data_IF_447863280527
#
_entry.id   IF_447863280527
#
_cell.length_a   1.000
_cell.length_b   1.000
_cell.length_c   1.000
_cell.angle_alpha   90.00
_cell.angle_beta   90.00
_cell.angle_gamma   90.00
#
_symmetry.space_group_name_H-M   'P 1'
#
loop_
_entity.id
_entity.type
_entity.pdbx_description
1 polymer ?
#
# COMPACT_ATOMS: atom_id res chain seq x y z
N UNK A 1 -8.05 4.35 -11.22
CA UNK A 1 -8.56 3.17 -11.90
C UNK A 1 -9.99 3.25 -12.54
N UNK A 2 -10.22 2.89 -14.00
CA UNK A 2 -11.53 2.64 -15.12
C UNK A 2 -12.33 2.02 -14.24
N UNK A 3 -14.17 2.52 -13.99
CA UNK A 3 -14.79 1.83 -13.38
C UNK A 3 -15.16 0.84 -15.04
N UNK A 4 -15.58 -0.34 -14.17
CA UNK A 4 -15.30 -1.54 -15.10
C UNK A 4 -16.03 -1.25 -16.54
N UNK A 5 -16.79 -0.21 -16.52
CA UNK A 5 -17.88 -0.47 -17.88
C UNK A 5 -16.95 0.47 -18.86
N UNK A 6 -16.45 1.74 -18.23
CA UNK A 6 -15.61 1.85 -19.12
C UNK A 6 -14.31 1.52 -19.57
N UNK A 7 -13.67 0.44 -18.80
CA UNK A 7 -12.30 -0.49 -19.03
C UNK A 7 -13.07 -1.52 -20.35
N UNK A 8 -14.49 -2.05 -20.33
CA UNK A 8 -15.11 -2.57 -21.33
C UNK A 8 -15.12 -1.89 -22.66
N UNK A 9 -15.12 -0.99 -22.82
CA UNK A 9 -15.50 0.17 -23.76
C UNK A 9 -14.56 0.31 -24.64
N UNK A 10 -13.12 0.19 -23.63
CA UNK A 10 -11.93 1.09 -23.95
C UNK A 10 -11.44 -0.86 -24.94
N UNK A 11 -11.03 -1.72 -24.09
CA UNK A 11 -10.96 -2.66 -24.29
C UNK A 11 -11.40 -3.34 -25.55
N UNK A 12 -12.76 -2.98 -25.87
CA UNK A 12 -13.64 -3.23 -27.12
C UNK A 12 -13.32 -2.57 -28.45
N UNK A 13 -12.86 -1.09 -28.22
CA UNK A 13 -12.25 -0.08 -28.69
C UNK A 13 -10.54 -0.80 -29.79
N UNK A 14 -10.30 -1.16 -28.50
CA UNK A 14 -8.33 -1.83 -28.65
C UNK A 14 -8.54 -3.28 -29.05
N UNK A 15 -9.65 -4.26 -29.21
CA UNK A 15 -9.23 -5.45 -29.55
C UNK A 15 -10.57 -5.20 -31.12
N UNK A 16 -11.12 -4.28 -31.78
CA UNK A 16 -11.92 -4.46 -32.66
C UNK A 16 -11.03 -5.11 -34.02
N UNK A 17 -11.76 -6.09 -34.32
CA UNK A 17 -11.19 -7.33 -35.31
C UNK A 17 -10.62 -8.43 -34.70
N UNK A 18 -10.12 -8.43 -33.48
CA UNK A 18 -9.51 -9.95 -32.68
C UNK A 18 -10.63 -10.47 -32.22
N UNK A 19 -11.61 -9.77 -31.47
CA UNK A 19 -12.25 -10.55 -30.12
C UNK A 19 -13.85 -9.75 -30.28
N UNK A 20 -15.10 -10.72 -30.97
CA UNK A 20 -16.43 -10.28 -31.33
C UNK A 20 -16.70 -10.26 -29.76
N UNK A 21 -16.92 -8.91 -29.35
CA UNK A 21 -17.99 -8.42 -28.08
C UNK A 21 -19.33 -8.56 -28.43
N UNK A 22 -20.13 -9.89 -28.26
CA UNK A 22 -21.30 -10.29 -28.52
C UNK A 22 -22.52 -10.07 -27.27
N UNK A 23 -22.29 -9.02 -26.33
CA UNK A 23 -23.29 -8.38 -25.66
C UNK A 23 -24.61 -8.58 -25.95
N UNK A 24 -25.04 -8.95 -25.29
CA UNK A 24 -26.70 -8.82 -25.05
C UNK A 24 -27.26 -7.85 -25.02
N UNK A 25 -28.46 -6.64 -24.85
CA UNK A 25 -28.55 -5.05 -24.39
C UNK A 25 -28.69 -5.06 -23.22
N UNK A 26 -29.06 -5.90 -21.80
CA UNK A 26 -29.21 -5.91 -20.56
C UNK A 26 -27.49 -6.26 -20.37
N UNK A 27 -26.68 -6.92 -21.18
CA UNK A 27 -25.82 -7.79 -19.81
C UNK A 27 -23.90 -6.86 -19.58
N UNK A 28 -24.12 -7.05 -18.80
CA UNK A 28 -22.47 -6.37 -18.30
C UNK A 28 -21.52 -7.07 -19.50
N UNK A 29 -20.18 -6.16 -19.12
CA UNK A 29 -18.92 -6.80 -19.17
C UNK A 29 -18.32 -8.14 -18.68
N UNK A 30 -18.66 -7.70 -17.54
CA UNK A 30 -18.39 -8.55 -16.03
C UNK A 30 -19.12 -9.96 -16.63
N UNK A 31 -20.32 -10.09 -16.48
CA UNK A 31 -20.85 -10.88 -16.90
C UNK A 31 -20.62 -11.66 -18.77
N UNK A 32 -20.63 -10.89 -19.57
CA UNK A 32 -19.63 -11.56 -20.51
C UNK A 32 -18.46 -11.98 -20.39
N UNK A 33 -17.75 -11.54 -20.01
CA UNK A 33 -16.26 -12.16 -19.42
C UNK A 33 -16.38 -13.70 -18.77
N UNK A 34 -17.31 -13.71 -17.50
CA UNK A 34 -18.02 -14.50 -16.96
C UNK A 34 -18.56 -15.50 -17.91
N UNK A 35 -18.88 -15.35 -18.59
CA UNK A 35 -19.54 -16.53 -19.59
C UNK A 35 -18.50 -16.73 -20.63
N UNK A 36 -17.56 -16.18 -21.37
CA UNK A 36 -16.47 -16.84 -21.82
C UNK A 36 -15.41 -17.60 -21.10
N UNK A 37 -15.35 -17.53 -20.20
CA UNK A 37 -14.49 -18.10 -18.76
C UNK A 37 -15.14 -19.44 -18.60
N UNK A 38 -16.35 -19.48 -18.04
CA UNK A 38 -16.87 -20.66 -18.17
C UNK A 38 -17.53 -21.59 -18.83
N UNK A 39 -17.16 -23.20 -18.77
CA UNK A 39 -17.23 -23.68 -19.80
C UNK A 39 -18.89 -24.45 -20.11
N UNK A 40 -19.81 -23.84 -21.25
CA UNK A 40 -20.60 -24.69 -21.34
C UNK A 40 -20.86 -25.90 -21.82
N UNK A 41 -21.56 -26.91 -20.78
CA UNK A 41 -22.27 -28.29 -21.10
C UNK A 41 -22.59 -28.58 -22.41
N UNK A 42 -23.69 -27.36 -23.11
CA UNK A 42 -24.21 -27.55 -24.46
C UNK A 42 -23.30 -27.11 -25.38
N UNK A 43 -22.23 -26.89 -25.52
CA UNK A 43 -21.07 -26.26 -26.62
C UNK A 43 -20.05 -27.59 -26.23
N UNK A 44 -19.64 -27.75 -27.71
CA UNK A 44 -18.30 -28.70 -27.95
C UNK A 44 -17.49 -28.11 -27.61
N UNK A 45 -15.74 -28.47 -27.15
CA UNK A 45 -15.02 -28.87 -26.59
C UNK A 45 -14.32 -27.80 -27.11
N UNK A 46 -14.09 -27.52 -28.86
CA UNK A 46 -13.47 -26.70 -29.61
C UNK A 46 -14.09 -25.47 -29.54
N UNK A 47 -15.44 -25.13 -28.83
CA UNK A 47 -16.31 -23.77 -28.89
C UNK A 47 -16.09 -23.47 -27.82
N UNK A 48 -15.88 -23.98 -26.35
CA UNK A 48 -15.59 -23.67 -25.20
C UNK A 48 -13.93 -23.58 -25.59
N UNK A 49 -13.12 -23.90 -25.99
CA UNK A 49 -11.70 -23.57 -26.22
C UNK A 49 -11.11 -21.89 -26.58
N UNK A 50 -12.04 -21.54 -27.88
CA UNK A 50 -12.03 -20.51 -28.53
C UNK A 50 -12.44 -19.50 -27.81
N UNK A 51 -13.42 -19.70 -26.70
CA UNK A 51 -13.93 -18.52 -25.84
C UNK A 51 -13.11 -18.28 -24.89
N UNK A 52 -12.52 -19.25 -24.28
CA UNK A 52 -11.16 -19.13 -23.20
C UNK A 52 -10.60 -18.22 -23.90
N UNK A 53 -9.94 -18.72 -25.07
CA UNK A 53 -8.52 -18.09 -25.79
C UNK A 53 -9.32 -16.72 -25.97
N UNK A 54 -10.49 -16.27 -26.18
CA UNK A 54 -10.93 -14.95 -26.31
C UNK A 54 -11.24 -14.07 -25.15
N UNK A 55 -11.14 -14.76 -24.30
CA UNK A 55 -11.29 -13.81 -22.74
C UNK A 55 -9.74 -13.92 -22.08
N UNK A 56 -9.06 -14.96 -22.50
CA UNK A 56 -7.38 -14.69 -22.06
C UNK A 56 -6.85 -13.49 -22.69
N UNK A 57 -7.21 -13.34 -24.13
CA UNK A 57 -7.22 -12.28 -24.90
C UNK A 57 -7.46 -11.13 -24.33
N UNK A 58 -8.43 -11.01 -24.09
CA UNK A 58 -9.43 -9.47 -23.24
C UNK A 58 -8.80 -9.58 -21.98
N UNK A 59 -8.57 -10.04 -20.84
CA UNK A 59 -7.65 -10.11 -19.47
C UNK A 59 -5.88 -9.69 -20.08
N UNK A 60 -5.73 -10.26 -20.76
CA UNK A 60 -3.86 -9.72 -21.07
C UNK A 60 -4.04 -8.17 -21.81
N UNK A 61 -5.27 -7.70 -22.82
CA UNK A 61 -5.42 -6.42 -22.91
C UNK A 61 -5.87 -5.66 -21.38
N UNK A 62 -6.47 -6.09 -20.49
CA UNK A 62 -6.73 -5.32 -19.27
C UNK A 62 -5.79 -5.13 -18.59
N UNK A 63 -4.80 -5.75 -18.70
CA UNK A 63 -3.58 -5.69 -18.01
C UNK A 63 -2.74 -4.62 -18.15
N UNK A 64 -2.69 -4.66 -19.70
CA UNK A 64 -1.77 -3.84 -20.87
C UNK A 64 -2.32 -1.87 -20.54
N UNK A 65 -3.52 -1.76 -20.02
CA UNK A 65 -4.36 -0.87 -20.23
C UNK A 65 -3.86 -0.37 -18.73
N UNK A 66 -4.12 -1.20 -17.39
CA UNK A 66 -4.08 -0.87 -16.28
C UNK A 66 -2.66 -0.37 -16.31
N UNK A 67 -1.14 -1.43 -16.63
CA UNK A 67 -0.02 -1.06 -16.87
C UNK A 67 -0.07 0.26 -17.13
N UNK A 68 0.00 0.99 -18.39
CA UNK A 68 -0.42 1.82 -18.53
C UNK A 68 -1.10 3.36 -18.14
N UNK A 69 -2.31 3.05 -17.25
CA UNK A 69 -2.34 3.98 -16.35
C UNK A 69 -1.80 3.89 -15.19
N UNK A 70 -1.17 2.67 -14.70
CA UNK A 70 -0.71 2.70 -13.76
C UNK A 70 1.23 3.76 -13.26
N UNK A 71 1.59 3.64 -15.28
CA UNK A 71 2.55 4.48 -15.22
C UNK A 71 2.56 5.58 -15.81
N UNK A 72 1.41 6.16 -16.26
CA UNK A 72 1.15 7.22 -16.59
C UNK A 72 0.66 7.91 -14.98
N UNK A 73 -0.13 8.06 -14.13
CA UNK A 73 -0.12 7.77 -12.96
C UNK A 73 1.18 8.21 -11.64
N UNK A 74 1.94 7.29 -11.97
CA UNK A 74 3.64 6.91 -11.68
C UNK A 74 4.32 8.15 -11.82
N UNK A 75 4.47 8.60 -13.33
CA UNK A 75 4.77 9.65 -13.89
C UNK A 75 5.05 10.88 -13.57
N UNK A 76 4.24 11.96 -13.03
CA UNK A 76 4.35 12.64 -12.43
C UNK A 76 4.61 12.24 -10.98
N UNK A 77 5.07 13.53 -9.60
CA UNK A 77 5.51 13.59 -8.21
C UNK A 77 4.05 12.75 -7.91
N UNK A 78 4.70 12.45 -6.48
CA UNK A 78 4.10 11.37 -5.97
C UNK A 78 2.72 12.91 -5.20
N UNK A 79 1.49 12.27 -4.73
CA UNK A 79 0.79 13.52 -4.79
C UNK A 79 0.77 13.39 -2.85
N UNK A 80 0.43 14.48 -2.44
CA UNK A 80 1.26 14.81 -1.04
C UNK A 80 0.15 13.80 0.10
N UNK A 81 -1.26 13.43 -0.55
CA UNK A 81 -2.14 13.08 0.33
C UNK A 81 -1.76 11.19 0.56
N UNK A 82 -0.95 10.78 -0.62
CA UNK A 82 -0.91 9.29 -0.86
C UNK A 82 0.36 9.27 -0.01
N UNK A 83 1.58 10.21 -0.29
CA UNK A 83 2.71 10.17 0.66
C UNK A 83 2.66 10.31 2.10
N UNK A 84 1.51 11.09 2.81
CA UNK A 84 1.03 10.71 4.28
C UNK A 84 0.14 9.56 4.12
N UNK A 85 -0.47 9.46 3.07
CA UNK A 85 -1.51 7.89 3.79
C UNK A 85 -0.42 6.75 4.02
N UNK A 86 0.66 6.88 3.05
CA UNK A 86 1.51 5.03 3.25
C UNK A 86 2.23 5.42 4.22
N UNK A 87 2.25 6.41 4.86
CA UNK A 87 2.93 6.81 5.94
C UNK A 87 2.14 6.84 7.39
N UNK A 88 1.11 7.28 7.65
CA UNK A 88 0.41 6.81 8.50
C UNK A 88 0.06 5.43 8.51
N UNK A 89 -0.05 4.75 7.32
CA UNK A 89 -0.63 2.89 7.84
C UNK A 89 0.93 2.59 7.98
N UNK A 90 1.86 2.62 7.75
CA UNK A 90 3.12 2.49 8.37
C UNK A 90 3.50 2.72 9.91
N UNK A 91 3.09 3.99 10.29
CA UNK A 91 2.95 4.19 11.73
C UNK A 91 2.01 3.46 12.50
N UNK A 92 1.03 2.80 11.99
CA UNK A 92 -0.18 2.86 12.78
C UNK A 92 0.14 1.34 12.61
N UNK A 93 0.77 0.38 11.30
CA UNK A 93 0.93 -0.87 11.71
C UNK A 93 -0.14 -1.69 10.88
N UNK A 94 -0.62 -0.77 10.24
CA UNK A 94 -1.76 -0.90 9.57
C UNK A 94 -1.80 -2.40 8.57
N UNK A 95 -3.12 -3.20 8.64
CA UNK A 95 -3.33 -4.28 7.53
C UNK A 95 -4.30 -3.95 6.48
N UNK A 96 -3.89 -3.44 5.17
CA UNK A 96 -4.12 -2.79 4.53
C UNK A 96 -4.63 -4.18 2.96
N UNK A 97 -6.38 -4.18 3.17
CA UNK A 97 -6.91 -5.02 2.03
C UNK A 97 -7.12 -4.19 1.00
N UNK A 98 -6.54 -4.59 -0.28
CA UNK A 98 -6.82 -3.36 -1.32
C UNK A 98 -7.34 -4.92 -2.56
N UNK A 99 -8.26 -4.54 -3.88
CA UNK A 99 -8.78 -5.07 -4.74
C UNK A 99 -8.17 -4.98 -5.51
N UNK A 100 -6.96 -3.39 -5.73
CA UNK A 100 -6.35 -2.58 -6.97
C UNK A 100 -5.39 -3.55 -7.13
N UNK A 101 -5.01 -3.74 -8.70
CA UNK A 101 -4.13 -4.42 -9.43
C UNK A 101 -3.13 -3.61 -9.89
N UNK A 102 -2.94 -2.10 -9.64
CA UNK A 102 -1.41 -1.71 -9.73
C UNK A 102 -0.88 -1.57 -8.40
N UNK A 103 0.52 -0.87 -8.70
CA UNK A 103 1.39 -0.98 -7.74
C UNK A 103 1.66 0.80 -7.47
N UNK A 104 0.74 0.99 -7.35
CA UNK A 104 0.93 2.97 -7.04
C UNK A 104 1.18 2.85 -5.20
N UNK A 105 0.12 1.88 -4.63
CA UNK A 105 0.97 2.12 -2.96
C UNK A 105 2.28 1.66 -3.08
N UNK A 106 3.03 0.61 -3.19
CA UNK A 106 4.28 -0.08 -3.37
C UNK A 106 4.82 0.85 -4.08
N UNK A 107 4.84 1.94 -5.03
CA UNK A 107 5.33 2.90 -5.42
C UNK A 107 5.81 4.24 -4.75
N UNK A 108 4.41 4.25 -3.61
CA UNK A 108 4.55 5.53 -2.93
C UNK A 108 5.22 4.84 -1.52
N UNK A 109 5.25 3.80 -1.11
CA UNK A 109 6.05 3.00 -0.40
C UNK A 109 7.51 3.33 -0.79
N UNK A 110 7.90 2.49 -1.80
CA UNK A 110 9.31 2.92 -2.00
C UNK A 110 9.66 4.51 -2.32
N UNK A 111 8.87 4.96 -2.39
CA UNK A 111 9.29 6.79 -3.12
C UNK A 111 9.04 7.78 -1.41
N UNK A 112 8.33 6.89 -0.41
CA UNK A 112 8.78 7.44 0.59
C UNK A 112 10.00 7.01 1.71
N UNK A 113 10.70 5.73 1.23
CA UNK A 113 12.03 5.39 2.30
C UNK A 113 11.44 5.31 3.09
N UNK A 114 10.36 3.90 4.04
CA UNK A 114 9.98 4.47 5.02
C UNK A 114 10.79 3.03 5.96
N UNK A 115 10.85 3.27 6.95
CA UNK A 115 11.20 3.05 8.10
C UNK A 115 10.45 2.16 9.34
N UNK A 116 10.70 0.90 9.71
CA UNK A 116 9.73 0.00 9.76
C UNK A 116 9.71 -0.15 11.66
N UNK A 117 8.82 -0.18 12.20
CA UNK A 117 9.22 -0.16 13.95
C UNK A 117 10.44 -0.58 14.65
N UNK A 118 10.73 -1.75 14.03
CA UNK A 118 12.07 -2.05 14.45
C UNK A 118 13.44 -1.40 13.94
N UNK A 119 12.79 -0.54 12.99
CA UNK A 119 14.19 0.47 12.39
C UNK A 119 14.71 -0.37 10.97
N UNK A 120 13.76 -1.07 10.52
CA UNK A 120 14.77 -1.10 9.14
C UNK A 120 14.06 -0.85 8.22
N UNK A 121 14.75 -0.40 6.73
CA UNK A 121 14.54 0.85 5.90
C UNK A 121 14.12 -0.04 5.43
N UNK A 122 12.44 0.26 4.70
CA UNK A 122 11.95 -0.40 3.53
C UNK A 122 12.32 0.10 2.28
N UNK A 123 13.44 -0.86 1.73
CA UNK A 123 14.00 -0.47 0.40
C UNK A 123 12.94 -0.56 -0.61
N UNK A 124 12.06 -1.08 -0.85
CA UNK A 124 10.83 -1.87 -2.47
C UNK A 124 9.71 -1.85 -1.13
N UNK A 125 8.86 -0.67 -2.36
CA UNK A 125 7.43 -1.23 -1.81
C UNK A 125 6.65 -2.56 -1.74
N UNK A 126 7.21 -3.64 -2.45
CA UNK A 126 6.76 -4.87 -2.88
C UNK A 126 7.12 -5.77 -1.51
N UNK A 127 7.96 -5.00 -0.38
CA UNK A 127 8.30 -5.88 0.66
C UNK A 127 7.06 -5.99 1.92
N UNK A 128 6.24 -4.79 1.70
CA UNK A 128 4.54 -4.74 2.16
C UNK A 128 3.46 -5.72 1.56
N UNK A 129 4.01 -6.31 0.34
CA UNK A 129 3.20 -7.08 0.40
C UNK A 129 2.91 -8.77 0.44
N UNK A 130 2.61 -8.94 1.04
CA UNK A 130 2.80 -10.29 2.06
C UNK A 130 1.60 -10.98 2.54
N UNK A 131 0.96 -12.52 2.30
CA UNK A 131 1.54 -13.73 1.49
C UNK A 131 1.50 -12.63 -0.11
N UNK A 132 2.71 -13.29 -0.97
CA UNK A 132 2.36 -13.14 -2.39
C UNK A 132 3.71 -14.05 -2.99
N UNK A 133 3.82 -14.46 -4.41
CA UNK A 133 4.60 -14.99 -5.27
C UNK A 133 5.93 -15.01 -5.02
N UNK A 134 6.35 -15.98 -5.15
CA UNK A 134 8.36 -15.50 -4.90
C UNK A 134 8.44 -14.94 -6.49
N UNK A 135 9.20 -14.10 -5.95
CA UNK A 135 10.43 -13.45 -6.81
C UNK A 135 11.27 -14.56 -7.12
N UNK A 136 11.81 -14.49 -8.85
CA UNK A 136 12.77 -14.83 -9.42
C UNK A 136 13.97 -15.05 -9.00
N UNK A 137 14.54 -15.93 -9.26
CA UNK A 137 16.49 -16.23 -8.04
C UNK A 137 17.19 -15.40 -8.93
N UNK A 138 17.01 -14.87 -10.66
CA UNK A 138 17.68 -14.29 -11.31
C UNK A 138 17.79 -12.55 -10.70
N UNK A 139 16.81 -12.01 -9.72
CA UNK A 139 16.54 -11.36 -8.64
C UNK A 139 16.95 -10.70 -7.50
N UNK A 140 17.99 -11.56 -7.15
CA UNK A 140 18.28 -11.44 -5.83
C UNK A 140 19.78 -10.93 -5.64
N UNK A 141 20.18 -10.41 -6.02
CA UNK A 141 21.30 -9.77 -5.89
C UNK A 141 21.02 -8.37 -5.32
N UNK A 142 21.78 -8.65 -3.72
CA UNK A 142 21.64 -7.53 -2.68
C UNK A 142 20.38 -7.95 -1.58
N UNK A 143 19.75 -9.18 -2.30
CA UNK A 143 18.44 -9.04 -1.41
C UNK A 143 18.14 -9.88 0.19
N UNK A 144 18.92 -9.49 0.96
CA UNK A 144 18.96 -10.19 2.37
C UNK A 144 17.36 -10.75 2.45
N UNK A 145 16.74 -11.53 2.77
CA UNK A 145 15.84 -11.64 3.16
C UNK A 145 14.90 -11.58 4.36
N UNK A 146 15.12 -10.52 4.54
CA UNK A 146 14.33 -9.75 6.28
C UNK A 146 13.46 -9.94 6.42
N UNK A 147 12.88 -9.91 7.93
CA UNK A 147 11.30 -10.20 7.80
C UNK A 147 10.50 -9.26 7.30
N UNK A 148 9.40 -9.76 6.25
CA UNK A 148 8.25 -9.68 5.43
C UNK A 148 7.03 -8.24 5.91
N UNK A 149 7.64 -8.68 7.40
CA UNK A 149 6.81 -7.73 8.07
C UNK A 149 7.18 -6.78 9.31
N UNK A 150 8.43 -6.32 9.11
CA UNK A 150 9.59 -5.83 10.35
C UNK A 150 8.52 -4.52 10.84
N UNK A 151 7.65 -4.79 11.29
CA UNK A 151 7.01 -3.52 11.69
C UNK A 151 6.60 -2.14 10.94
N UNK A 152 6.10 -2.53 9.63
CA UNK A 152 5.21 -1.61 9.18
C UNK A 152 4.05 -1.32 8.57
N UNK A 153 3.33 -1.42 7.85
CA UNK A 153 1.92 -1.65 7.44
C UNK A 153 2.03 -3.27 6.47
N UNK A 154 0.47 -3.75 6.48
CA UNK A 154 1.17 -5.02 5.30
C UNK A 154 -0.22 -5.05 4.25
N UNK A 155 -0.10 -5.20 2.84
CA UNK A 155 -0.48 -4.85 2.00
C UNK A 155 -1.06 -6.36 0.99
N UNK A 156 -2.17 -6.80 1.61
CA UNK A 156 -2.96 -7.86 0.91
C UNK A 156 -3.46 -7.66 -0.44
N UNK A 157 -3.19 -8.18 -1.54
CA UNK A 157 -3.56 -8.29 -3.25
C UNK A 157 -4.66 -9.13 -3.43
N UNK A 158 -5.67 -8.75 -3.17
CA UNK A 158 -7.02 -9.73 -3.17
C UNK A 158 -7.30 -10.35 -4.70
N UNK A 159 -7.04 -9.52 -5.51
CA UNK A 159 -7.09 -9.75 -7.20
C UNK A 159 -5.93 -10.05 -7.74
N UNK A 160 -4.60 -10.27 -7.08
CA UNK A 160 -3.73 -10.43 -8.08
C UNK A 160 -2.82 -9.35 -7.96
N UNK A 161 -2.13 -8.77 -8.70
CA UNK A 161 -1.18 -7.81 -8.82
C UNK A 161 -1.10 -7.75 -10.54
N UNK A 162 -0.75 -6.35 -11.12
CA UNK A 162 -0.01 -6.76 -12.15
C UNK A 162 1.32 -7.31 -12.57
N UNK A 163 2.72 -7.25 -11.10
CA UNK A 163 3.50 -7.88 -11.36
C UNK A 163 3.54 -9.10 -11.25
N UNK A 164 2.51 -9.68 -10.70
CA UNK A 164 2.27 -11.22 -10.95
C UNK A 164 1.94 -11.69 -11.99
N UNK A 165 2.87 -12.99 -12.21
CA UNK A 165 2.79 -14.03 -13.62
C UNK A 165 2.04 -15.69 -13.35
N UNK A 166 2.05 -16.45 -14.28
CA UNK A 166 1.43 -18.36 -14.11
C UNK A 166 1.35 -18.18 -15.70
N UNK A 167 1.52 -19.65 -15.49
CA UNK A 167 1.64 -20.51 -16.75
C UNK A 167 0.48 -20.15 -17.54
N UNK A 168 -0.69 -19.58 -17.09
CA UNK A 168 -1.98 -19.49 -17.55
C UNK A 168 -3.26 -20.78 -16.88
N UNK A 169 -2.64 -21.54 -16.39
CA UNK A 169 -3.64 -22.63 -15.20
C UNK A 169 -4.07 -22.06 -14.61
N UNK A 170 -5.70 -22.47 -14.91
CA UNK A 170 -6.47 -21.79 -13.51
C UNK A 170 -6.73 -22.98 -11.97
N UNK A 171 -5.43 -23.63 -12.45
CA UNK A 171 -5.61 -24.67 -11.36
C UNK A 171 -4.36 -24.81 -10.30
N UNK A 172 -3.76 -24.10 -10.56
CA UNK A 172 -2.13 -24.45 -9.51
C UNK A 172 -1.78 -22.83 -9.19
N UNK A 173 -1.31 -22.34 -7.81
CA UNK A 173 -0.52 -21.80 -7.37
C UNK A 173 0.72 -22.00 -7.59
N UNK A 174 1.64 -23.28 -7.69
CA UNK A 174 2.66 -23.64 -7.98
C UNK A 174 3.36 -23.28 -8.74
N UNK A 175 2.90 -22.43 -9.68
CA UNK A 175 3.33 -21.96 -11.29
C UNK A 175 3.55 -20.24 -10.79
N UNK A 176 2.95 -19.72 -9.68
CA UNK A 176 3.30 -18.09 -9.79
C UNK A 176 4.24 -17.26 -9.33
N UNK A 177 4.66 -16.56 -10.24
CA UNK A 177 5.83 -16.21 -9.81
C UNK A 177 5.82 -14.00 -9.88
N UNK A 178 6.49 -13.40 -9.02
CA UNK A 178 6.76 -12.13 -8.91
C UNK A 178 7.55 -11.80 -9.90
N UNK A 179 7.46 -10.05 -10.96
CA UNK A 179 8.48 -9.26 -10.98
C UNK A 179 8.63 -8.37 -10.05
N UNK A 180 10.11 -7.97 -9.86
CA UNK A 180 9.97 -7.02 -8.42
C UNK A 180 9.83 -5.53 -9.62
N UNK A 181 9.08 -4.93 -8.64
CA UNK A 181 8.99 -3.24 -9.26
C UNK A 181 10.06 -2.58 -8.06
N UNK A 182 10.53 -1.63 -8.70
CA UNK A 182 11.48 -0.93 -7.86
C UNK A 182 11.53 0.73 -7.89
N UNK A 183 10.49 0.88 -8.85
CA UNK A 183 10.42 2.18 -9.39
C UNK A 183 9.22 2.56 -8.34
N UNK A 184 9.78 4.11 -8.03
CA UNK A 184 8.35 5.17 -7.26
C UNK A 184 8.12 5.91 -8.04
N UNK A 185 7.39 7.41 -7.41
CA UNK A 185 7.10 8.50 -8.25
C UNK A 185 8.10 9.22 -9.13
N UNK A 186 7.58 9.65 -10.42
CA UNK A 186 8.67 11.11 -11.03
C UNK A 186 9.81 10.15 -11.60
N UNK A 187 9.65 8.74 -11.96
CA UNK A 187 11.40 8.23 -12.36
C UNK A 187 12.08 8.07 -11.64
N UNK A 188 11.70 8.18 -10.42
CA UNK A 188 12.66 7.85 -9.10
C UNK A 188 12.93 6.06 -8.75
N UNK A 189 13.68 5.27 -8.75
CA UNK A 189 13.75 4.29 -8.90
C UNK A 189 14.94 4.17 -7.80
N UNK A 190 14.68 2.63 -6.61
CA UNK A 190 15.21 2.39 -5.42
C UNK A 190 17.25 2.09 -5.66
N UNK A 191 17.08 1.04 -7.20
CA UNK A 191 18.30 0.84 -7.30
C UNK A 191 18.24 0.85 -8.82
N UNK A 192 19.25 0.67 -9.85
CA UNK A 192 19.88 0.59 -11.10
C UNK A 192 18.82 -0.47 -11.59
N UNK A 193 18.49 0.07 -13.01
CA UNK A 193 17.03 0.08 -13.83
C UNK A 193 16.93 -1.90 -14.14
N UNK A 194 16.06 -2.24 -14.20
CA UNK A 194 15.24 -3.41 -14.50
C UNK A 194 15.19 -3.79 -15.53
N UNK A 195 16.73 -4.82 -16.00
CA UNK A 195 16.47 -5.50 -17.12
C UNK A 195 15.61 -7.09 -16.55
N UNK A 196 14.96 -7.46 -17.07
CA UNK A 196 14.26 -8.79 -17.27
C UNK A 196 14.83 -9.79 -17.86
N UNK A 197 16.03 -10.19 -17.20
CA UNK A 197 16.55 -11.61 -17.66
C UNK A 197 15.80 -12.79 -17.15
N UNK A 198 14.60 -12.62 -16.50
CA UNK A 198 14.13 -14.05 -15.93
C UNK A 198 13.12 -14.75 -16.94
N UNK A 199 12.89 -13.75 -18.34
CA UNK A 199 12.23 -14.02 -19.10
C UNK A 199 10.52 -14.08 -18.57
N UNK A 200 10.60 -13.92 -16.95
CA UNK A 200 8.85 -13.59 -16.62
C UNK A 200 7.63 -13.58 -17.29
N UNK A 201 8.06 -11.95 -18.18
CA UNK A 201 6.89 -11.52 -19.06
C UNK A 201 6.65 -12.03 -20.13
N UNK A 202 7.05 -13.15 -20.39
CA UNK A 202 6.96 -14.35 -21.29
C UNK A 202 5.92 -15.48 -20.88
N UNK A 203 5.28 -15.29 -19.41
CA UNK A 203 4.07 -16.15 -19.05
C UNK A 203 2.91 -14.88 -19.19
N UNK A 204 2.10 -15.49 -18.56
CA UNK A 204 0.64 -14.61 -18.91
C UNK A 204 0.27 -13.95 -17.05
N UNK A 205 -0.40 -12.76 -17.21
CA UNK A 205 -0.29 -11.79 -16.16
C UNK A 205 -1.58 -12.67 -14.55
N UNK A 206 -1.08 -12.79 -13.77
CA UNK A 206 -2.29 -13.21 -12.80
C UNK A 206 -2.90 -12.14 -12.69
N UNK A 207 -3.95 -12.04 -12.92
CA UNK A 207 -4.89 -10.90 -12.48
C UNK A 207 -6.84 -12.14 -12.44
N UNK A 208 -7.31 -11.72 -11.00
CA UNK A 208 -8.50 -11.85 -11.03
C UNK A 208 -9.37 -11.10 -11.75
N UNK A 209 -10.23 -11.38 -12.92
CA UNK A 209 -10.32 -10.32 -13.82
C UNK A 209 -11.80 -9.93 -13.01
N UNK A 210 -12.22 -8.80 -13.62
CA UNK A 210 -13.99 -8.27 -13.20
C UNK A 210 -14.85 -9.29 -13.95
N UNK A 211 -15.29 -9.77 -13.19
CA UNK A 211 -16.04 -11.34 -13.22
C UNK A 211 -16.93 -11.14 -12.31
N UNK A 212 -18.34 -12.22 -12.51
CA UNK A 212 -19.44 -12.55 -11.56
C UNK A 212 -19.32 -13.65 -10.96
N UNK A 213 -18.48 -14.37 -11.16
CA UNK A 213 -17.64 -15.70 -10.48
C UNK A 213 -16.53 -15.64 -10.59
N UNK A 214 -15.97 -15.51 -9.37
CA UNK A 214 -14.35 -15.77 -9.06
C UNK A 214 -14.04 -17.11 -8.55
N UNK A 215 -14.81 -18.17 -8.93
CA UNK A 215 -14.90 -19.19 -7.79
C UNK A 215 -13.25 -20.18 -8.16
N UNK A 216 -13.15 -20.15 -9.45
CA UNK A 216 -11.65 -20.76 -10.03
C UNK A 216 -11.00 -20.02 -9.60
N UNK A 217 -10.20 -18.87 -9.30
CA UNK A 217 -9.45 -18.14 -9.10
C UNK A 217 -8.81 -18.23 -7.81
N UNK A 218 -9.99 -18.43 -6.50
CA UNK A 218 -9.86 -18.72 -5.14
C UNK A 218 -9.52 -20.21 -4.90
N UNK A 219 -9.13 -21.12 -5.81
CA UNK A 219 -8.82 -22.13 -5.62
C UNK A 219 -7.07 -22.48 -5.18
N UNK A 220 -6.41 -21.42 -5.65
CA UNK A 220 -5.34 -21.57 -5.64
C UNK A 220 -4.45 -21.23 -3.93
N UNK A 221 -3.65 -22.09 -3.54
CA UNK A 221 -3.19 -22.12 -2.04
C UNK A 221 -3.03 -21.24 -1.71
N UNK A 222 -2.11 -19.88 -2.49
CA UNK A 222 -1.87 -18.58 -2.40
C UNK A 222 -2.95 -17.46 -1.46
N UNK A 223 -3.80 -17.95 -3.10
CA UNK A 223 -5.24 -16.66 -2.46
C UNK A 223 -6.02 -17.55 -1.36
N UNK A 224 -6.23 -18.65 -1.27
CA UNK A 224 -6.93 -19.29 -0.25
C UNK A 224 -6.20 -18.53 1.08
N UNK A 225 -4.47 -18.52 1.12
CA UNK A 225 -3.93 -17.72 2.43
C UNK A 225 -3.94 -16.46 2.51
N UNK A 226 -3.92 -15.54 1.19
CA UNK A 226 -3.96 -14.44 1.30
C UNK A 226 -6.07 -13.88 2.08
N UNK A 227 -6.57 -14.87 1.14
CA UNK A 227 -7.86 -14.49 1.97
C UNK A 227 -8.48 -14.94 3.54
N UNK A 228 -7.41 -16.19 3.68
CA UNK A 228 -7.70 -16.33 5.05
C UNK A 228 -6.88 -15.31 5.76
N UNK A 229 -5.77 -14.66 5.50
CA UNK A 229 -5.07 -13.65 6.23
C UNK A 229 -5.89 -12.26 6.06
N UNK A 230 -6.91 -12.05 5.45
CA UNK A 230 -7.63 -11.16 4.93
C UNK A 230 -8.90 -11.24 6.36
N UNK A 231 -9.65 -12.59 6.65
CA UNK A 231 -10.10 -13.12 7.19
C UNK A 231 -9.88 -12.98 9.00
N UNK A 232 -8.58 -12.99 8.92
CA UNK A 232 -8.39 -13.05 10.49
C UNK A 232 -8.19 -11.64 10.88
N UNK A 233 -7.64 -11.00 9.53
CA UNK A 233 -7.42 -9.37 9.76
C UNK A 233 -8.79 -8.69 10.65
N UNK A 234 -9.80 -9.14 9.34
CA UNK A 234 -11.42 -8.64 9.55
C UNK A 234 -11.57 -8.76 11.47
N UNK A 235 -11.61 -9.81 11.62
CA UNK A 235 -11.76 -10.80 12.75
C UNK A 235 -11.78 -10.10 14.34
N UNK A 236 -10.17 -9.11 13.73
CA UNK A 236 -9.09 -8.96 15.00
C UNK A 236 -9.10 -7.31 14.76
N UNK A 237 -9.83 -7.25 13.81
CA UNK A 237 -10.09 -5.40 13.13
C UNK A 237 -11.07 -4.72 14.91
N UNK A 238 -10.22 -3.41 15.32
CA UNK A 238 -11.02 -2.84 16.28
C UNK A 238 -11.68 -1.25 15.12
N UNK A 239 -11.01 -1.10 14.35
CA UNK A 239 -11.13 -0.18 13.76
C UNK A 239 -11.00 -0.42 12.18
N UNK A 240 -12.39 -0.02 10.82
CA UNK A 240 -12.17 -0.65 9.69
C UNK A 240 -12.65 0.93 8.89
N UNK A 241 -11.31 1.14 8.15
CA UNK A 241 -11.79 2.28 7.10
C UNK A 241 -11.99 1.26 6.23
N UNK A 242 -12.98 1.86 5.65
CA UNK A 242 -13.19 1.76 3.41
C UNK A 242 -12.99 2.68 2.82
N UNK A 243 -11.89 2.47 1.95
CA UNK A 243 -11.51 3.98 0.67
C UNK A 243 -12.25 3.54 -0.49
N UNK A 244 -13.07 4.67 -1.31
CA UNK A 244 -12.64 4.39 -2.51
C UNK A 244 -13.48 2.87 -3.06
N UNK A 245 -14.05 2.21 -2.29
CA UNK A 245 -14.42 1.01 -2.65
C UNK A 245 -15.87 0.91 -2.83
N UNK A 246 -16.63 0.39 -3.44
CA UNK A 246 -18.05 0.45 -4.34
C UNK A 246 -18.77 -0.34 -3.57
N UNK A 247 -18.08 -2.03 -3.06
CA UNK A 247 -18.59 -3.08 -1.99
C UNK A 247 -19.82 -3.70 -2.90
N UNK A 248 -19.62 -4.14 -4.71
CA UNK A 248 -20.55 -4.24 -5.45
C UNK A 248 -21.00 -5.50 -5.17
N UNK A 249 -22.28 -5.71 -5.67
CA UNK A 249 -23.43 -6.73 -5.62
C UNK A 249 -22.84 -8.42 -5.53
N UNK A 250 -21.88 -8.06 -6.71
CA UNK A 250 -21.51 -9.43 -7.50
C UNK A 250 -20.03 -9.53 -6.56
N UNK A 251 -19.09 -8.73 -5.77
CA UNK A 251 -18.43 -9.44 -4.63
C UNK A 251 -19.03 -10.49 -3.41
N UNK A 252 -19.52 -10.89 -3.64
CA UNK A 252 -20.00 -11.62 -2.67
C UNK A 252 -19.01 -12.25 -1.42
N UNK A 253 -18.13 -12.92 -1.94
CA UNK A 253 -16.78 -13.20 -0.82
C UNK A 253 -16.43 -11.69 -0.34
N UNK A 254 -16.76 -11.19 -0.35
CA UNK A 254 -15.96 -9.63 0.11
C UNK A 254 -16.79 -9.23 1.30
N UNK A 255 -18.24 -9.08 0.63
CA UNK A 255 -20.04 -9.13 1.32
C UNK A 255 -19.73 -10.05 2.33
N UNK A 256 -19.49 -11.26 2.51
CA UNK A 256 -19.48 -12.18 3.80
C UNK A 256 -18.46 -12.31 4.60
N UNK A 257 -16.71 -11.29 3.91
CA UNK A 257 -15.59 -10.88 4.35
C UNK A 257 -16.34 -9.82 5.75
N UNK A 258 -16.87 -9.39 5.34
CA UNK A 258 -17.58 -7.81 6.53
C UNK A 258 -18.44 -8.04 6.59
N UNK A 259 -19.11 -8.82 6.57
CA UNK A 259 -20.26 -9.60 7.35
C UNK A 259 -20.22 -10.46 8.78
N UNK A 260 -18.49 -10.73 8.68
CA UNK A 260 -17.98 -11.49 9.34
C UNK A 260 -17.55 -10.36 10.85
N UNK A 261 -17.46 -9.13 10.64
CA UNK A 261 -16.96 -8.10 11.63
C UNK A 261 -17.52 -8.65 12.85
N UNK A 262 -17.13 -8.28 13.91
CA UNK A 262 -17.26 -8.01 15.61
C UNK A 262 -18.30 -6.66 15.34
N UNK A 263 -19.74 -6.74 16.47
CA UNK A 263 -20.80 -5.61 16.91
C UNK A 263 -19.99 -4.01 17.08
N UNK A 264 -18.57 -4.60 17.08
CA UNK A 264 -17.78 -3.28 18.43
C UNK A 264 -17.11 -2.60 17.63
N UNK A 265 -16.50 -3.24 16.19
CA UNK A 265 -16.06 -2.70 15.33
C UNK A 265 -16.64 -1.40 14.94
N UNK A 266 -15.80 -0.35 14.86
CA UNK A 266 -16.32 1.50 14.42
C UNK A 266 -15.95 1.00 12.35
N UNK A 267 -16.65 0.82 11.73
CA UNK A 267 -17.07 0.71 10.27
C UNK A 267 -16.73 2.32 9.70
N UNK A 268 -15.84 3.06 9.38
CA UNK A 268 -15.83 4.75 8.38
C UNK A 268 -15.91 4.00 7.12
N UNK A 269 -16.36 4.82 5.99
CA UNK A 269 -16.40 5.03 4.62
C UNK A 269 -15.95 6.57 4.46
N UNK A 270 -15.31 6.32 3.46
CA UNK A 270 -14.02 7.42 2.52
C UNK A 270 -14.35 7.03 0.90
N UNK A 271 -15.27 8.15 0.53
CA UNK A 271 -15.73 7.37 -0.98
C UNK A 271 -16.03 8.81 -1.80
N UNK A 272 -16.00 8.89 -2.89
CA UNK A 272 -16.39 10.25 -3.75
C UNK A 272 -18.37 9.62 -3.71
N UNK A 273 -18.95 9.25 -3.44
CA UNK A 273 -20.33 9.27 -3.16
C UNK A 273 -20.79 7.64 -2.01
N UNK A 274 -20.62 7.92 -0.60
CA UNK A 274 -20.75 7.10 -0.05
C UNK A 274 -22.31 6.46 0.25
N UNK A 275 -22.94 7.18 -0.25
CA UNK A 275 -24.67 7.20 -0.25
C UNK A 275 -24.98 7.43 1.02
N UNK A 276 -26.52 6.56 1.11
CA UNK A 276 -27.38 6.60 2.73
C UNK A 276 -27.51 5.09 2.89
N UNK A 277 -28.07 4.80 4.34
CA UNK A 277 -28.82 4.02 4.62
C UNK A 277 -29.93 3.57 3.89
N UNK A 278 -30.84 4.43 3.05
CA UNK A 278 -32.68 5.20 2.26
C UNK A 278 -31.85 4.18 1.34
N UNK A 279 -30.44 4.76 0.63
CA UNK A 279 -30.30 4.31 -0.94
C UNK A 279 -29.18 3.09 -0.91
N UNK A 280 -29.61 1.72 -1.08
CA UNK A 280 -29.27 0.62 -1.11
C UNK A 280 -28.26 0.47 -2.07
N UNK A 281 -28.05 1.36 -3.08
CA UNK A 281 -26.66 1.67 -4.26
C UNK A 281 -25.75 1.87 -3.88
N UNK A 282 -25.56 2.84 -3.12
CA UNK A 282 -24.38 3.38 -2.19
C UNK A 282 -23.77 2.32 -0.97
N UNK A 283 -22.41 2.39 -0.84
CA UNK A 283 -21.66 1.20 -0.26
C UNK A 283 -22.23 1.45 1.56
N UNK A 284 -22.51 2.16 1.95
CA UNK A 284 -23.33 2.65 3.27
C UNK A 284 -24.58 1.91 3.56
N UNK A 285 -25.55 2.13 2.23
CA UNK A 285 -27.04 1.45 2.22
C UNK A 285 -26.75 -0.18 1.82
N UNK A 286 -25.45 -0.60 1.58
CA UNK A 286 -24.94 -2.11 0.90
C UNK A 286 -24.65 -2.88 2.09
N UNK A 287 -23.78 -1.74 2.87
CA UNK A 287 -22.93 -2.54 4.34
C UNK A 287 -24.64 -2.65 4.81
N UNK A 288 -25.44 -1.71 5.36
CA UNK A 288 -26.71 -1.71 6.06
C UNK A 288 -27.36 -2.99 5.70
N UNK A 289 -27.29 -3.48 4.20
CA UNK A 289 -28.23 -4.70 3.83
C UNK A 289 -27.38 -6.17 4.74
N UNK A 290 -25.89 -6.28 4.86
CA UNK A 290 -25.08 -6.73 5.88
C UNK A 290 -25.36 -6.60 7.33
N UNK A 291 -26.25 -6.12 7.68
CA UNK A 291 -26.37 -5.65 9.04
C UNK A 291 -25.21 -5.25 9.83
N UNK A 292 -23.97 -4.12 9.35
CA UNK A 292 -22.89 -3.64 9.70
C UNK A 292 -23.08 -2.35 9.58
N UNK A 293 -22.89 -2.05 10.35
CA UNK A 293 -23.83 0.13 11.08
C UNK A 293 -22.37 0.11 10.53
N UNK A 294 -22.17 1.34 9.61
CA UNK A 294 -21.29 2.19 8.81
C UNK A 294 -21.38 3.84 8.95
N UNK A 295 -20.96 4.65 9.12
CA UNK A 295 -20.83 6.21 9.18
C UNK A 295 -19.97 6.62 7.68
N UNK A 296 -20.36 7.75 6.90
CA UNK A 296 -20.08 7.90 5.95
C UNK A 296 -18.57 9.33 7.02
N UNK A 297 -17.25 9.19 6.70
CA UNK A 297 -16.15 9.87 7.52
C UNK A 297 -15.73 11.11 6.46
N UNK A 298 -15.40 10.68 5.18
CA UNK A 298 -15.33 11.65 4.37
C UNK A 298 -15.86 11.48 2.88
N UNK A 299 -16.49 12.73 2.33
CA UNK A 299 -16.98 12.78 0.88
C UNK A 299 -16.33 13.45 -0.12
N UNK A 300 -16.98 13.17 -1.64
CA UNK A 300 -16.12 14.29 -2.37
C UNK A 300 -14.97 14.08 -2.87
N UNK A 301 -14.81 14.54 -4.16
CA UNK A 301 -13.19 14.31 -4.69
C UNK A 301 -12.34 14.11 -4.32
N UNK A 302 -11.87 15.14 -2.90
CA UNK A 302 -11.03 15.01 -2.57
C UNK A 302 -10.98 14.21 -1.01
N UNK A 303 -12.27 13.08 -1.01
CA UNK A 303 -12.26 12.57 0.43
C UNK A 303 -11.41 11.60 1.15
N UNK A 304 -10.71 10.86 -0.27
CA UNK A 304 -9.27 10.31 0.46
C UNK A 304 -8.11 11.32 1.28
N UNK A 305 -7.94 12.35 0.43
CA UNK A 305 -6.84 13.51 0.94
C UNK A 305 -7.69 14.34 1.98
N UNK A 306 -8.82 14.71 2.02
CA UNK A 306 -9.00 15.20 3.79
C UNK A 306 -9.12 13.83 4.61
N UNK A 307 -9.15 12.88 4.27
CA UNK A 307 -9.44 11.48 5.07
C UNK A 307 -7.70 11.46 5.79
N UNK A 308 -6.95 11.46 4.65
CA UNK A 308 -5.36 11.56 4.78
C UNK A 308 -5.06 12.16 6.14
N UNK A 309 -5.04 13.95 5.71
CA UNK A 309 -5.21 15.29 6.29
C UNK A 309 -5.41 15.36 7.89
N UNK A 310 -6.81 14.14 7.58
CA UNK A 310 -7.90 14.78 9.25
C UNK A 310 -6.39 13.49 10.24
N UNK A 311 -6.28 12.56 9.68
CA UNK A 311 -5.57 10.98 10.44
C UNK A 311 -4.52 11.44 10.72
N UNK A 312 -3.60 12.48 9.92
CA UNK A 312 -2.59 12.78 10.21
C UNK A 312 -2.21 13.94 11.15
N UNK A 313 -3.29 14.71 11.31
CA UNK A 313 -3.66 15.51 12.11
C UNK A 313 -3.87 15.02 13.55
N UNK A 314 -4.53 14.11 13.58
CA UNK A 314 -5.20 13.17 15.02
C UNK A 314 -3.99 12.77 15.08
N UNK A 315 -3.28 11.91 14.34
CA UNK A 315 -1.69 11.03 15.54
C UNK A 315 -0.75 11.70 15.74
N UNK A 316 -0.66 13.18 14.34
CA UNK A 316 0.61 14.32 15.80
C UNK A 316 -0.13 14.59 16.68
N UNK A 317 -1.57 15.20 17.14
CA UNK A 317 -2.16 15.46 18.34
C UNK A 317 -1.64 14.60 19.48
N UNK A 318 -2.44 13.59 18.94
CA UNK A 318 -1.91 12.40 20.34
C UNK A 318 -0.52 12.38 20.37
N UNK A 319 0.51 11.81 19.31
CA UNK A 319 1.88 12.04 19.93
C UNK A 319 1.94 13.21 20.68
N UNK A 320 1.81 14.66 20.11
CA UNK A 320 2.53 15.27 21.35
C UNK A 320 1.90 15.46 22.83
N UNK A 321 0.80 14.76 22.62
CA UNK A 321 0.23 14.47 24.13
C UNK A 321 1.25 13.38 24.98
N UNK A 322 1.22 12.55 24.84
CA UNK A 322 1.90 11.11 24.67
C UNK A 322 3.82 11.83 25.06
N UNK A 323 3.91 12.69 24.21
CA UNK A 323 5.81 13.16 24.33
C UNK A 323 5.37 13.62 25.92
N UNK A 324 4.06 14.69 26.33
CA UNK A 324 3.77 15.26 27.40
C UNK A 324 3.85 14.11 28.82
N UNK A 325 3.84 13.36 28.64
CA UNK A 325 3.95 11.94 29.30
C UNK A 325 5.20 11.33 30.05
N UNK A 326 6.12 11.85 28.83
CA UNK A 326 7.13 11.20 28.99
C UNK A 326 7.99 11.56 30.22
N UNK A 327 8.33 11.13 31.05
CA UNK A 327 9.26 11.33 32.21
C UNK A 327 10.49 12.55 31.83
N UNK A 328 10.37 13.82 32.29
CA UNK A 328 11.07 14.79 32.28
C UNK A 328 12.46 14.63 33.21
N UNK A 329 13.50 13.81 32.89
CA UNK A 329 14.58 13.61 33.34
C UNK A 329 15.76 14.33 32.55
N UNK A 330 15.12 15.10 30.98
CA UNK A 330 15.67 15.53 29.96
C UNK A 330 15.15 16.44 29.56
N UNK A 331 15.41 17.96 29.93
CA UNK A 331 14.78 19.30 28.81
C UNK A 331 15.02 18.95 27.43
N UNK A 332 15.35 18.11 26.80
CA UNK A 332 16.17 18.42 25.22
C UNK A 332 15.68 16.73 25.40
N UNK A 333 14.99 16.30 23.87
CA UNK A 333 14.66 15.04 23.14
C UNK A 333 15.36 15.00 22.65
N UNK A 334 16.59 13.42 22.24
CA UNK A 334 17.80 13.58 21.23
C UNK A 334 16.78 13.02 20.21
N UNK A 335 17.10 14.16 19.05
CA UNK A 335 16.36 13.95 17.67
C UNK A 335 17.50 13.87 16.44
N UNK A 336 17.59 12.68 15.67
CA UNK A 336 18.53 12.19 15.08
C UNK A 336 18.26 12.44 14.18
N UNK A 337 18.22 13.01 12.97
CA UNK A 337 18.02 13.43 11.71
C UNK A 337 18.99 12.91 10.56
N UNK A 338 18.68 12.07 10.01
CA UNK A 338 19.13 10.78 8.97
C UNK A 338 19.22 11.27 7.53
N UNK A 339 20.44 12.09 7.03
CA UNK A 339 20.57 12.73 5.68
C UNK A 339 20.75 11.88 4.73
N UNK A 340 19.36 11.54 3.87
CA UNK A 340 19.20 10.55 2.95
C UNK A 340 20.01 11.33 1.65
N UNK A 341 21.47 11.68 1.69
CA UNK A 341 22.19 12.02 0.07
C UNK A 341 21.91 11.04 -1.28
N UNK A 342 21.43 11.32 -1.76
CA UNK A 342 21.15 10.66 -3.19
C UNK A 342 22.33 10.51 -3.97
N UNK A 343 23.28 9.73 -3.54
CA UNK A 343 24.48 9.76 -5.10
C UNK A 343 26.03 9.41 -3.84
N UNK A 344 25.93 9.25 -3.10
CA UNK A 344 27.01 8.81 -2.18
C UNK A 344 27.08 7.68 -0.91
N UNK A 345 27.55 7.13 -0.91
CA UNK A 345 27.94 5.95 0.41
C UNK A 345 27.88 5.88 1.59
N UNK A 346 27.88 7.29 1.60
CA UNK A 346 27.82 7.55 2.96
C UNK A 346 26.44 7.83 4.07
N UNK A 347 26.01 7.36 5.32
CA UNK A 347 24.99 8.11 5.66
C UNK A 347 25.80 8.74 6.60
N UNK A 348 25.54 10.49 6.31
CA UNK A 348 25.64 11.20 7.57
C UNK A 348 24.62 11.69 8.56
N UNK A 349 24.45 11.09 10.11
CA UNK A 349 23.69 11.35 10.70
C UNK A 349 24.21 13.01 11.32
N UNK A 350 22.40 13.55 11.53
CA UNK A 350 23.34 14.70 12.47
C UNK A 350 22.19 14.63 13.47
N UNK A 351 22.56 15.56 14.91
CA UNK A 351 22.01 15.32 15.97
C UNK A 351 21.39 16.99 16.41
N UNK A 352 20.30 16.84 16.38
CA UNK A 352 19.25 18.25 16.97
C UNK A 352 18.21 17.64 18.66
N UNK A 353 18.75 18.87 18.76
CA UNK A 353 17.92 18.48 20.36
C UNK A 353 16.55 19.07 19.92
N UNK A 354 15.78 18.59 20.56
CA UNK A 354 13.72 19.29 20.11
C UNK A 354 13.86 19.79 21.93
N UNK A 355 13.15 21.10 22.19
CA UNK A 355 12.64 21.76 22.93
C UNK A 355 11.96 22.37 22.76
N UNK A 356 10.22 21.83 23.63
CA UNK A 356 9.38 22.18 23.66
C UNK A 356 8.92 23.68 24.37
N UNK A 357 8.56 24.72 24.20
CA UNK A 357 8.24 25.56 24.65
C UNK A 357 6.96 25.17 25.51
N UNK A 358 6.61 26.48 26.29
CA UNK A 358 5.54 26.58 27.50
C UNK A 358 3.70 26.54 26.63
N UNK A 359 3.42 27.20 25.15
CA UNK A 359 2.66 26.83 24.34
C UNK A 359 2.82 25.59 23.85
N UNK A 360 4.04 24.57 24.01
CA UNK A 360 3.62 23.39 23.59
C UNK A 360 4.47 23.37 22.30
N UNK A 361 4.57 24.03 21.60
CA UNK A 361 5.78 24.36 20.36
C UNK A 361 6.84 23.36 20.03
N UNK A 362 7.33 22.49 19.53
CA UNK A 362 8.33 21.59 19.46
C UNK A 362 9.25 22.84 18.28
N UNK A 363 10.68 23.19 19.20
CA UNK A 363 11.65 23.87 18.01
C UNK A 363 12.50 22.66 18.37
N UNK A 364 13.24 22.86 16.93
CA UNK A 364 14.36 22.46 17.34
C UNK A 364 15.50 23.41 17.25
N UNK A 365 16.28 22.86 18.14
CA UNK A 365 17.46 23.65 18.92
C UNK A 365 18.64 23.68 18.24
N UNK A 366 20.06 24.54 18.30
CA UNK A 366 21.11 24.42 17.61
C UNK A 366 21.32 22.87 17.61
N UNK A 367 22.32 22.72 16.66
CA UNK A 367 22.80 21.28 16.25
C UNK A 367 23.80 20.66 17.86
N UNK A 368 22.98 19.83 18.09
CA UNK A 368 23.98 19.51 19.28
C UNK A 368 25.27 19.02 19.06
N UNK A 369 26.62 19.81 19.82
CA UNK A 369 27.80 18.97 20.35
C UNK A 369 27.93 18.04 20.04
N UNK A 370 29.15 17.39 19.47
CA UNK A 370 29.48 15.78 19.29
C UNK A 370 30.03 15.34 21.18
N UNK A 371 28.72 15.47 21.81
CA UNK A 371 29.27 15.04 23.24
C UNK A 371 28.84 13.78 23.51
N UNK A 372 30.14 13.21 24.12
CA UNK A 372 30.46 11.40 24.70
C UNK A 372 31.61 11.04 23.35
N UNK A 373 32.51 11.69 23.44
CA UNK A 373 33.65 10.41 23.99
C UNK A 373 33.65 9.78 25.08
N UNK A 374 33.74 8.54 25.17
CA UNK A 374 33.63 7.79 25.65
C UNK A 374 33.18 7.26 27.38
N UNK A 375 32.31 6.28 28.13
CA UNK A 375 32.77 5.73 28.54
C UNK A 375 32.13 4.12 28.30
N UNK A 376 33.43 3.03 28.69
CA UNK A 376 33.77 1.84 28.49
C UNK A 376 33.02 1.09 27.40
N UNK A 377 31.93 1.17 27.13
CA UNK A 377 30.88 -0.01 26.46
C UNK A 377 30.28 -0.43 25.61
N UNK A 378 30.39 0.50 24.71
CA UNK A 378 29.36 1.09 23.02
C UNK A 378 30.30 0.75 21.95
N UNK A 379 30.20 0.35 21.37
CA UNK A 379 30.89 0.34 19.93
C UNK A 379 30.70 2.09 18.78
N UNK A 380 31.12 2.45 18.70
CA UNK A 380 31.56 3.40 17.23
C UNK A 380 30.38 3.51 16.14
N UNK A 381 29.95 4.61 16.00
CA UNK A 381 30.43 5.62 14.46
C UNK A 381 30.87 7.07 14.44
N UNK A 382 31.68 7.30 13.46
CA UNK A 382 31.84 8.71 13.09
C UNK A 382 31.86 9.43 12.14
N UNK A 383 32.29 11.27 12.57
CA UNK A 383 32.88 12.16 11.25
C UNK A 383 31.53 12.98 10.55
N UNK A 384 31.45 14.32 10.53
CA UNK A 384 32.13 15.34 10.29
C UNK A 384 31.80 16.10 10.09
N UNK A 385 32.61 17.43 10.07
CA UNK A 385 32.05 19.10 10.26
C UNK A 385 32.30 20.00 8.34
N UNK A 386 30.92 20.89 8.57
CA UNK A 386 31.23 21.78 7.49
C UNK A 386 30.12 23.23 7.76
N UNK A 387 29.95 23.89 7.08
CA UNK A 387 29.45 25.49 7.14
C UNK A 387 27.94 25.41 6.24
N UNK A 388 27.38 26.31 7.03
CA UNK A 388 26.24 27.06 6.42
C UNK A 388 25.25 26.61 4.59
N UNK A 389 24.81 26.07 4.35
CA UNK A 389 23.49 26.22 3.76
C UNK A 389 21.85 25.82 3.61
N UNK A 390 21.00 26.76 2.61
CA UNK A 390 19.80 26.71 2.96
C UNK A 390 19.09 25.25 2.91
N UNK A 391 18.03 24.88 4.01
CA UNK A 391 17.41 23.57 3.89
C UNK A 391 16.27 23.74 3.22
N UNK A 392 16.25 22.67 1.31
CA UNK A 392 15.44 22.15 0.79
C UNK A 392 15.56 20.72 1.07
N UNK A 393 14.78 20.19 1.86
CA UNK A 393 14.79 18.90 2.34
C UNK A 393 13.51 17.97 3.01
N UNK A 394 13.25 16.84 1.72
CA UNK A 394 12.05 16.14 1.66
C UNK A 394 12.17 14.91 2.51
N UNK A 395 12.92 14.37 2.85
CA UNK A 395 12.99 13.10 3.94
C UNK A 395 13.61 12.89 5.02
N UNK A 396 12.84 13.03 6.57
CA UNK A 396 14.12 12.77 7.48
C UNK A 396 13.44 11.62 8.46
N UNK A 397 14.12 10.93 8.78
CA UNK A 397 14.20 9.68 9.53
C UNK A 397 15.01 9.89 10.91
N UNK A 398 14.13 9.24 12.23
CA UNK A 398 14.62 9.53 13.83
C UNK A 398 14.99 8.56 14.38
N UNK A 399 16.07 7.83 15.51
CA UNK A 399 16.20 6.50 15.81
C UNK A 399 16.36 7.58 17.22
N UNK A 400 15.82 6.69 18.79
CA UNK A 400 16.30 7.30 19.91
C UNK A 400 17.30 6.12 20.65
N UNK A 401 18.50 6.52 21.26
CA UNK A 401 19.27 5.87 21.86
C UNK A 401 19.08 4.94 22.73
N UNK A 402 19.73 3.63 22.96
CA UNK A 402 19.81 2.58 23.68
C UNK A 402 19.93 3.07 25.36
N UNK A 403 18.27 2.54 25.89
CA UNK A 403 17.90 2.02 27.24
C UNK A 403 17.16 1.55 27.59
N UNK A 404 16.18 1.44 26.94
CA UNK A 404 14.96 0.61 26.75
C UNK A 404 14.49 0.27 25.21
N UNK A 405 13.39 -0.62 25.21
CA UNK A 405 13.69 -1.11 23.57
C UNK A 405 11.92 -0.25 23.54
N UNK A 406 12.20 0.93 23.84
CA UNK A 406 11.39 1.75 22.75
C UNK A 406 11.95 2.49 21.41
N UNK A 407 11.43 1.62 20.02
CA UNK A 407 11.85 2.88 19.08
C UNK A 407 10.52 3.68 18.14
N UNK A 408 11.09 5.06 18.62
CA UNK A 408 9.95 5.95 17.90
C UNK A 408 11.01 6.57 16.81
N UNK A 409 10.35 6.32 15.54
CA UNK A 409 10.97 6.92 14.34
C UNK A 409 9.70 8.07 14.34
N UNK A 410 10.63 9.27 14.19
CA UNK A 410 9.93 10.28 13.94
C UNK A 410 10.63 10.79 12.42
N UNK A 411 10.11 10.88 11.42
CA UNK A 411 10.03 11.75 10.24
C UNK A 411 10.10 13.56 10.34
N UNK A 412 10.76 14.54 9.87
CA UNK A 412 11.08 15.63 10.31
C UNK A 412 10.49 16.26 8.68
N UNK A 413 9.43 16.49 7.91
CA UNK A 413 9.23 16.82 6.73
C UNK A 413 9.51 18.54 7.35
N UNK A 414 10.59 19.14 6.33
CA UNK A 414 10.52 20.63 6.40
C UNK A 414 10.15 21.03 5.61
N UNK A 415 8.81 21.93 5.33
CA UNK A 415 8.05 22.90 3.72
C UNK A 415 7.70 23.98 4.16
N UNK A 416 8.34 24.97 3.70
CA UNK A 416 7.90 26.23 3.78
C UNK A 416 8.41 26.98 5.10
N UNK A 417 9.08 26.19 5.56
CA UNK A 417 9.57 26.49 7.16
C UNK A 417 8.56 26.22 8.56
N UNK A 418 7.67 25.32 8.47
CA UNK A 418 7.32 24.55 9.32
C UNK A 418 7.83 23.00 9.42
N UNK A 419 8.19 22.66 10.44
CA UNK A 419 8.62 21.14 11.23
C UNK A 419 7.38 20.22 10.99
N UNK A 420 7.32 19.44 9.97
CA UNK A 420 6.21 18.22 10.46
C UNK A 420 6.42 16.99 10.46
N UNK A 421 6.08 16.85 11.75
CA UNK A 421 6.84 15.60 12.38
C UNK A 421 5.62 14.74 12.35
N UNK A 422 5.92 13.09 11.71
CA UNK A 422 5.87 12.04 11.67
C UNK A 422 6.04 11.51 12.35
N UNK A 423 5.68 10.36 13.33
CA UNK A 423 5.64 9.46 14.13
C UNK A 423 5.03 7.85 14.09
N UNK A 424 5.80 6.74 14.51
CA UNK A 424 5.13 5.54 14.64
C UNK A 424 5.57 5.34 16.08
N UNK A 425 4.51 4.95 16.68
CA UNK A 425 4.87 4.74 18.58
C UNK A 425 4.94 3.18 17.94
N UNK A 426 6.44 3.27 19.28
CA UNK A 426 6.84 1.40 19.79
C UNK A 426 5.32 0.62 20.49
N UNK A 427 4.67 -0.28 20.61
CA UNK A 427 4.15 -1.33 21.00
C UNK A 427 4.06 -1.15 22.90
N UNK A 428 5.32 -0.62 23.13
CA UNK A 428 5.31 -0.88 24.65
C UNK A 428 4.61 0.87 25.15
N UNK A 429 5.16 1.34 24.57
CA UNK A 429 3.97 2.96 24.54
C UNK A 429 3.24 3.70 24.27
N UNK A 430 1.85 2.16 24.76
CA UNK A 430 0.59 2.52 24.65
C UNK A 430 -0.45 2.19 25.81
#
# INVERSE_FOLDING_TARGET
>A
MPVTDQLGREIERRLEGEVAFDLRDDQTFEEWLTLQLTPLPFLPSYVNAHRAASATRVISEIASVLDARSDAAAAAEIPAWLNALVQLWSAEGALVITFNYDLLVERAATHAQMTSRAGHVIHYGEELVFPAPPVTTAQYAGDTGLDHTSGSFQLLKMHGSLNWFGSGSTSGSADLLRSRDKRGFAGRTAMIADVDYSGLRQLDRYLIPPMTSKDGYYSSSLMTSIWREAGVAIAEASELFILGYSLPREDRVVGELVAGLSSDVTVQVVDLDPGSVERSSGIIGRLNLLQVPAAPLAAGANAISNFAETRYRDLSTRFIEALKSVPGESDKFPVFVYRNESGVSGRSSEKYGLTMDEEGDLRADNKMPPVYARSGETSALSVGRMREMSLNCSNLSLRFGDESNAMLVVGLEITGGEAIIICAPSPEAL
#
